data_IF_966524423896
#
_entry.id   IF_966524423896
#
_cell.length_a   1.000
_cell.length_b   1.000
_cell.length_c   1.000
_cell.angle_alpha   90.00
_cell.angle_beta   90.00
_cell.angle_gamma   90.00
#
_symmetry.space_group_name_H-M   'P 1'
#
loop_
_entity.id
_entity.type
_entity.pdbx_description
1 polymer ?
#
# COMPACT_ATOMS: atom_id res chain seq x y z
N UNK A 1 3.55 -7.46 -7.13
CA UNK A 1 3.01 -6.51 -6.17
C UNK A 1 1.80 -5.82 -6.35
N UNK A 2 0.67 -5.43 -6.96
CA UNK A 2 -0.42 -5.00 -6.67
C UNK A 2 -1.64 -5.98 -6.79
N UNK A 3 -1.18 -7.31 -7.27
CA UNK A 3 -2.30 -8.44 -7.12
C UNK A 3 -2.09 -8.62 -5.82
N UNK A 4 -1.02 -8.85 -4.92
CA UNK A 4 -0.65 -9.04 -3.05
C UNK A 4 -1.43 -8.04 -2.42
N UNK A 5 -1.30 -6.97 -3.01
CA UNK A 5 -2.24 -6.02 -2.54
C UNK A 5 -3.33 -6.31 -2.14
N UNK A 6 -4.19 -6.39 -3.36
CA UNK A 6 -5.35 -6.84 -3.84
C UNK A 6 -5.78 -7.91 -3.14
N UNK A 7 -5.00 -9.01 -3.24
CA UNK A 7 -5.29 -9.81 -2.15
C UNK A 7 -5.54 -9.83 -0.79
N UNK A 8 -4.19 -9.34 0.13
CA UNK A 8 -4.07 -9.11 1.16
C UNK A 8 -5.34 -8.26 1.82
N UNK A 9 -6.41 -7.21 1.03
CA UNK A 9 -7.44 -6.33 1.24
C UNK A 9 -8.25 -7.38 0.80
N UNK A 10 -8.60 -8.26 0.14
CA UNK A 10 -9.60 -9.03 0.11
C UNK A 10 -9.25 -10.25 1.28
N UNK A 11 -8.32 -10.64 1.92
CA UNK A 11 -8.25 -11.61 3.09
C UNK A 11 -8.63 -10.99 4.09
N UNK A 12 -8.29 -9.55 4.61
CA UNK A 12 -8.34 -8.75 5.99
C UNK A 12 -9.21 -7.15 5.25
N UNK A 13 -10.64 -7.47 5.10
CA UNK A 13 -11.07 -6.72 4.54
C UNK A 13 -11.66 -5.74 5.74
N UNK A 14 -11.53 -6.08 6.82
CA UNK A 14 -12.06 -5.19 8.18
C UNK A 14 -10.55 -4.53 8.54
N UNK A 15 -9.66 -4.64 8.11
CA UNK A 15 -8.49 -4.06 8.26
C UNK A 15 -7.73 -3.01 7.04
N UNK A 16 -7.41 -4.30 6.10
CA UNK A 16 -7.24 -3.77 4.86
C UNK A 16 -7.60 -3.23 3.58
N UNK A 17 -7.03 -1.64 3.30
CA UNK A 17 -7.71 -1.30 2.52
C UNK A 17 -6.92 -0.50 1.10
N UNK A 18 -7.17 -1.07 0.09
CA UNK A 18 -6.30 -0.66 -0.61
C UNK A 18 -6.97 0.53 -1.79
N UNK A 19 -6.10 1.64 -2.19
CA UNK A 19 -6.45 3.03 -2.15
C UNK A 19 -5.95 3.31 -3.88
N UNK A 20 -6.51 3.73 -4.30
CA UNK A 20 -5.76 4.53 -5.62
C UNK A 20 -5.24 6.06 -4.99
N UNK A 21 -4.45 6.30 -5.00
CA UNK A 21 -4.00 7.39 -4.69
C UNK A 21 -3.79 8.67 -5.58
N UNK A 22 -3.26 8.00 -6.68
CA UNK A 22 -3.03 9.05 -8.20
C UNK A 22 -3.11 8.12 -8.87
N UNK A 23 -2.46 8.64 -10.07
CA UNK A 23 -1.93 8.23 -11.15
C UNK A 23 -0.42 8.95 -11.64
N UNK A 24 0.30 7.90 -12.38
CA UNK A 24 1.64 8.44 -12.70
C UNK A 24 1.91 9.15 -13.94
N UNK A 25 2.26 9.92 -14.78
CA UNK A 25 2.88 10.72 -15.71
C UNK A 25 2.16 9.73 -17.01
N UNK A 26 2.47 8.58 -16.86
CA UNK A 26 2.50 7.85 -18.16
C UNK A 26 0.91 7.33 -17.69
N UNK A 27 0.55 7.37 -16.65
CA UNK A 27 -1.27 7.09 -16.42
C UNK A 27 -1.45 6.10 -15.57
N UNK A 28 -0.76 5.72 -15.19
CA UNK A 28 -0.63 4.13 -14.30
C UNK A 28 -0.92 4.03 -12.85
N UNK A 29 -2.05 3.51 -12.45
CA UNK A 29 -2.24 4.36 -11.51
C UNK A 29 -1.49 3.61 -10.20
N UNK A 30 -1.37 4.88 -9.08
CA UNK A 30 -0.84 4.72 -8.59
C UNK A 30 -1.43 4.33 -6.71
N UNK A 31 -1.11 2.93 -6.60
CA UNK A 31 -1.81 2.08 -5.46
C UNK A 31 -1.46 2.33 -4.02
N UNK A 32 -2.01 2.52 -2.45
CA UNK A 32 -1.62 2.29 -1.65
C UNK A 32 -2.47 1.12 -0.74
N UNK A 33 -2.17 1.27 0.38
CA UNK A 33 -2.51 0.17 1.52
C UNK A 33 -2.91 1.09 2.70
N UNK A 34 -3.98 0.70 3.04
CA UNK A 34 -4.60 1.89 4.30
C UNK A 34 -5.05 0.15 4.98
N UNK A 35 -3.99 0.08 6.54
CA UNK A 35 -4.14 -0.65 7.48
C UNK A 35 -4.76 -0.02 8.73
N UNK A 36 -6.29 -0.08 9.07
CA UNK A 36 -6.69 0.76 10.14
C UNK A 36 -7.89 -0.32 10.31
N UNK A 37 -7.96 -0.37 11.92
CA UNK A 37 -9.35 -1.05 12.81
C UNK A 37 -10.39 0.15 13.11
N UNK A 38 -9.93 1.38 12.47
CA UNK A 38 -11.05 2.37 12.59
C UNK A 38 -11.23 3.05 11.45
N UNK A 39 -12.49 3.30 11.87
CA UNK A 39 -13.23 4.44 11.05
C UNK A 39 -13.33 5.70 10.89
N UNK A 40 -12.29 5.74 12.05
CA UNK A 40 -12.45 7.27 12.50
C UNK A 40 -11.45 7.74 12.04
N UNK A 41 -11.23 9.40 11.84
CA UNK A 41 -9.73 9.87 11.65
C UNK A 41 -8.96 9.66 12.62
N UNK A 42 -7.62 9.60 12.83
CA UNK A 42 -6.67 8.23 13.84
C UNK A 42 -4.97 9.39 13.04
N UNK A 43 -4.24 9.79 14.02
CA UNK A 43 -2.79 10.15 13.84
C UNK A 43 -2.44 8.63 13.15
N UNK A 44 -1.63 8.81 11.70
CA UNK A 44 -1.26 7.80 11.23
C UNK A 44 0.00 7.95 10.76
N UNK A 45 0.62 6.64 10.38
CA UNK A 45 2.07 6.97 10.19
C UNK A 45 2.17 6.34 8.56
N UNK A 46 2.90 7.30 7.71
CA UNK A 46 3.12 6.98 6.53
C UNK A 46 4.18 6.94 6.25
N UNK A 47 4.13 5.44 4.76
CA UNK A 47 5.73 4.63 5.02
C UNK A 47 5.09 5.23 3.25
N UNK A 48 6.54 5.10 2.35
CA UNK A 48 6.59 5.11 1.09
C UNK A 48 7.51 4.21 0.89
N UNK A 49 7.79 3.72 -0.51
CA UNK A 49 8.64 2.50 -1.25
C UNK A 49 8.93 2.68 -2.75
N UNK A 50 10.30 2.78 -2.94
CA UNK A 50 10.73 2.61 -4.05
C UNK A 50 10.46 4.00 -5.14
N UNK A 51 10.46 5.18 -4.51
CA UNK A 51 10.51 6.29 -5.29
C UNK A 51 11.68 6.70 -6.18
N UNK A 52 12.77 5.88 -6.03
CA UNK A 52 14.04 5.54 -6.92
C UNK A 52 13.94 4.01 -7.87
N UNK A 53 13.53 4.13 -9.13
CA UNK A 53 13.28 2.84 -9.58
C UNK A 53 14.37 1.52 -9.51
N UNK A 54 15.68 2.06 -8.75
CA UNK A 54 16.17 0.85 -8.71
C UNK A 54 16.75 0.45 -7.39
N UNK A 55 16.28 1.32 -6.00
CA UNK A 55 15.95 0.52 -5.00
C UNK A 55 15.52 -0.35 -4.59
N UNK A 56 15.73 -1.72 -5.36
CA UNK A 56 13.83 -3.21 -5.30
C UNK A 56 13.99 -3.84 -3.85
N UNK A 57 14.93 -3.64 -3.19
CA UNK A 57 14.92 -3.79 -1.47
C UNK A 57 13.41 -3.58 -0.75
N UNK A 58 13.79 -1.70 -1.18
CA UNK A 58 12.47 -0.78 -0.34
C UNK A 58 11.06 -1.63 -0.71
N UNK A 59 10.27 -1.62 -2.15
CA UNK A 59 9.24 -1.67 -2.05
C UNK A 59 8.97 -3.58 -1.54
N UNK A 60 10.32 -3.98 -1.87
CA UNK A 60 9.73 -5.91 -1.47
C UNK A 60 10.00 -5.53 0.57
N UNK A 61 10.78 -4.74 1.15
CA UNK A 61 10.53 -4.69 2.77
C UNK A 61 8.91 -4.02 3.14
N UNK A 62 8.73 -3.13 2.36
CA UNK A 62 7.03 -2.37 2.06
C UNK A 62 6.32 -3.31 2.14
N UNK A 63 6.23 -4.32 1.23
CA UNK A 63 5.12 -5.51 1.04
C UNK A 63 5.63 -6.55 2.14
N UNK A 64 6.92 -6.68 2.58
CA UNK A 64 6.67 -7.70 4.02
C UNK A 64 6.27 -7.48 5.08
N UNK A 65 6.29 -5.57 5.48
CA UNK A 65 5.84 -4.81 6.00
C UNK A 65 4.11 -4.80 6.75
N UNK A 66 3.72 -4.85 5.19
CA UNK A 66 2.10 -4.83 5.30
C UNK A 66 1.59 -6.61 5.64
N UNK A 67 2.54 -7.34 5.15
CA UNK A 67 2.06 -8.82 5.55
C UNK A 67 2.23 -9.54 6.85
N UNK A 68 3.14 -9.03 7.51
CA UNK A 68 3.41 -9.21 8.71
C UNK A 68 2.30 -9.09 9.85
#
# INVERSE_FOLDING_TARGET
MVEFMQLLAKQHPDLVTLLNVSKTFEGRPMYGVKISSSYRFKPAIFVDAGIHAREWVAPAAALYMIKK
#
